data_IF_266329054232
#
_entry.id   IF_266329054232
#
_cell.length_a   1.000
_cell.length_b   1.000
_cell.length_c   1.000
_cell.angle_alpha   90.00
_cell.angle_beta   90.00
_cell.angle_gamma   90.00
#
_symmetry.space_group_name_H-M   'P 1'
#
loop_
_entity.id
_entity.type
_entity.pdbx_description
1 polymer ?
#
# COMPACT_ATOMS: atom_id res chain seq x y z
N UNK A 1 3.34 -10.04 14.91
CA UNK A 1 2.61 -10.74 13.53
C UNK A 1 0.99 -11.38 13.66
N UNK A 2 0.82 -11.62 15.08
CA UNK A 2 -0.59 -11.74 15.09
C UNK A 2 -1.71 -10.61 14.61
N UNK A 3 -0.70 -9.45 14.58
CA UNK A 3 -1.42 -7.92 14.80
C UNK A 3 -1.75 -7.86 13.33
N UNK A 4 -1.33 -8.03 12.12
CA UNK A 4 -1.36 -7.52 10.98
C UNK A 4 -2.42 -9.09 10.46
N UNK A 5 -2.72 -10.17 11.22
CA UNK A 5 -3.60 -10.95 11.19
C UNK A 5 -5.17 -10.74 11.64
N UNK A 6 -4.89 -9.63 12.83
CA UNK A 6 -5.95 -9.26 13.91
C UNK A 6 -6.55 -8.20 12.64
N UNK A 7 -5.65 -6.94 11.83
CA UNK A 7 -6.16 -6.44 11.90
C UNK A 7 -7.35 -6.93 10.12
N UNK A 8 -6.62 -7.99 9.45
CA UNK A 8 -7.61 -8.27 8.26
C UNK A 8 -8.45 -8.85 8.55
N UNK A 9 -8.64 -9.72 9.69
CA UNK A 9 -9.52 -10.29 10.36
C UNK A 9 -10.97 -9.65 10.86
N UNK A 10 -10.46 -7.56 11.34
CA UNK A 10 -11.94 -7.22 11.61
C UNK A 10 -11.66 -6.53 10.15
N UNK A 11 -10.92 -5.93 9.72
CA UNK A 11 -11.81 -5.81 8.14
C UNK A 11 -12.45 -6.67 7.22
N UNK A 12 -12.33 -8.17 7.36
CA UNK A 12 -13.19 -8.91 6.79
C UNK A 12 -14.43 -9.20 7.31
N UNK A 13 -14.37 -8.85 8.60
CA UNK A 13 -15.74 -8.67 9.53
C UNK A 13 -16.47 -7.88 9.21
N UNK A 14 -15.58 -6.40 8.85
CA UNK A 14 -16.43 -5.55 8.56
C UNK A 14 -17.02 -5.32 7.61
N UNK A 15 -16.53 -5.73 6.25
CA UNK A 15 -16.94 -6.30 4.51
C UNK A 15 -18.32 -7.25 5.15
N UNK A 16 -18.15 -8.48 5.36
CA UNK A 16 -19.02 -9.51 5.61
C UNK A 16 -20.40 -8.50 6.36
N UNK A 17 -20.11 -8.32 7.18
CA UNK A 17 -21.13 -7.70 8.35
C UNK A 17 -22.48 -6.68 7.62
N UNK A 18 -21.64 -6.33 6.04
CA UNK A 18 -22.31 -5.51 4.77
C UNK A 18 -22.15 -5.78 3.77
N UNK A 19 -22.25 -7.20 3.71
CA UNK A 19 -22.06 -8.00 2.59
C UNK A 19 -21.75 -7.87 1.29
N UNK A 20 -20.59 -6.72 1.62
CA UNK A 20 -19.72 -6.13 0.77
C UNK A 20 -18.59 -7.12 0.12
N UNK A 21 -18.39 -8.60 0.55
CA UNK A 21 -17.97 -9.25 -0.32
C UNK A 21 -18.42 -9.53 -2.03
N UNK A 22 -19.11 -9.47 -2.14
CA UNK A 22 -19.54 -9.71 -3.21
C UNK A 22 -19.29 -8.65 -4.59
N UNK A 23 -18.71 -7.45 -3.96
CA UNK A 23 -18.49 -6.22 -4.73
C UNK A 23 -16.62 -6.18 -4.85
N UNK A 24 -16.42 -7.20 -3.99
CA UNK A 24 -14.72 -7.17 -3.65
C UNK A 24 -14.19 -8.32 -4.34
N UNK A 25 -14.15 -8.70 -5.65
CA UNK A 25 -13.52 -8.85 -6.69
C UNK A 25 -12.27 -8.41 -6.82
N UNK A 26 -11.05 -9.37 -7.62
CA UNK A 26 -9.66 -8.94 -7.73
C UNK A 26 -9.67 -7.56 -8.46
N UNK A 27 -10.66 -7.31 -9.19
CA UNK A 27 -10.17 -5.99 -10.51
C UNK A 27 -10.89 -4.91 -9.88
N UNK A 28 -11.85 -5.09 -9.07
CA UNK A 28 -13.11 -4.13 -8.12
C UNK A 28 -11.33 -3.27 -7.10
N UNK A 29 -10.83 -4.35 -6.40
CA UNK A 29 -10.25 -4.40 -5.39
C UNK A 29 -8.83 -3.37 -5.91
N UNK A 30 -8.20 -3.92 -6.83
CA UNK A 30 -7.02 -3.01 -7.59
C UNK A 30 -7.56 -1.74 -8.11
N UNK A 31 -8.77 -1.84 -8.17
CA UNK A 31 -9.04 -0.31 -9.33
C UNK A 31 -9.08 0.38 -7.64
N UNK A 32 -10.00 -0.25 -6.49
CA UNK A 32 -10.23 0.86 -5.15
C UNK A 32 -8.73 1.18 -4.80
N UNK A 33 -7.67 0.47 -4.46
CA UNK A 33 -6.11 0.98 -4.34
C UNK A 33 -5.68 2.08 -5.08
N UNK A 34 -5.93 2.05 -6.23
CA UNK A 34 -5.87 2.69 -7.66
C UNK A 34 -6.36 4.16 -7.28
N UNK A 35 -7.64 4.46 -6.73
CA UNK A 35 -8.79 5.25 -6.28
C UNK A 35 -7.94 6.70 -5.03
N UNK A 36 -7.84 5.62 -3.67
CA UNK A 36 -7.36 5.73 -2.73
C UNK A 36 -6.25 6.52 -2.73
N UNK A 37 -5.01 5.97 -3.78
CA UNK A 37 -3.68 6.31 -3.87
C UNK A 37 -3.74 7.53 -4.87
N UNK A 38 -4.93 7.96 -5.60
CA UNK A 38 -4.93 9.30 -6.09
C UNK A 38 -5.52 10.16 -4.99
N UNK A 39 -6.15 10.14 -4.44
CA UNK A 39 -7.32 10.98 -3.26
C UNK A 39 -6.03 11.38 -2.47
N UNK A 40 -4.98 10.07 -2.25
CA UNK A 40 -3.66 10.72 -1.58
C UNK A 40 -2.41 11.55 -1.98
N UNK A 41 -2.48 11.03 -3.38
CA UNK A 41 -1.87 12.20 -4.59
C UNK A 41 -2.34 13.57 -4.37
N UNK A 42 -3.91 13.72 -4.25
CA UNK A 42 -5.00 15.13 -4.19
C UNK A 42 -4.13 15.76 -3.00
N UNK A 43 -3.41 15.37 -2.05
CA UNK A 43 -2.84 16.14 -0.82
C UNK A 43 -2.06 16.32 -1.17
N UNK A 44 -1.35 16.23 -1.88
CA UNK A 44 -0.11 17.00 -2.29
C UNK A 44 -0.04 17.69 -3.64
N UNK A 45 -1.22 18.22 -4.71
CA UNK A 45 -1.08 18.52 -5.75
C UNK A 45 -0.95 19.79 -5.20
N UNK A 46 0.08 20.23 -6.68
CA UNK A 46 0.23 21.84 -6.53
C UNK A 46 1.34 22.23 -5.48
N UNK A 47 1.18 21.31 -4.60
CA UNK A 47 2.51 21.88 -3.52
C UNK A 47 3.94 21.79 -3.69
N UNK A 48 4.61 22.91 -3.47
CA UNK A 48 6.08 22.79 -3.32
C UNK A 48 6.21 21.20 -2.22
N UNK A 49 7.87 21.48 -2.48
CA UNK A 49 8.44 20.39 -1.07
C UNK A 49 8.17 20.26 -0.05
N UNK A 50 7.74 22.03 0.23
CA UNK A 50 8.11 22.58 1.87
C UNK A 50 6.78 22.75 2.13
N UNK A 51 6.11 22.69 1.06
CA UNK A 51 4.16 22.79 1.33
C UNK A 51 3.89 21.08 1.77
N UNK A 52 4.26 20.69 1.03
CA UNK A 52 4.14 18.97 1.01
C UNK A 52 4.25 18.41 2.35
N UNK A 53 5.21 18.80 3.32
CA UNK A 53 5.70 19.18 4.71
C UNK A 53 4.39 19.34 5.45
N UNK A 54 3.88 20.48 4.94
CA UNK A 54 2.70 20.99 6.06
C UNK A 54 1.32 20.47 5.65
N UNK A 55 1.05 19.07 4.83
CA UNK A 55 -0.08 18.86 4.67
C UNK A 55 -0.82 17.96 6.38
N UNK A 56 -1.60 18.40 6.20
CA UNK A 56 -2.87 17.61 7.55
C UNK A 56 -2.22 16.32 7.78
N UNK A 57 -1.78 16.03 8.70
CA UNK A 57 -1.36 14.20 9.04
C UNK A 57 -2.63 13.28 8.99
N UNK A 58 -3.99 14.36 9.89
CA UNK A 58 -5.15 13.57 9.78
C UNK A 58 -5.42 12.91 8.63
N UNK A 59 -5.75 13.75 7.26
CA UNK A 59 -5.68 13.37 6.14
C UNK A 59 -4.92 12.69 5.54
N UNK A 60 -3.95 12.69 5.87
CA UNK A 60 -2.50 11.62 5.08
C UNK A 60 -3.16 10.21 5.81
N UNK A 61 -3.11 10.01 6.94
CA UNK A 61 -3.46 8.96 7.86
C UNK A 61 -5.22 8.30 6.59
N UNK A 62 -5.78 8.78 6.54
CA UNK A 62 -6.81 8.49 6.23
C UNK A 62 -6.79 7.94 4.91
N UNK A 63 -6.13 8.71 4.33
CA UNK A 63 -6.26 7.77 2.51
C UNK A 63 -5.03 6.93 2.64
N UNK A 64 -3.68 6.97 3.97
CA UNK A 64 -2.91 5.41 3.53
C UNK A 64 -3.54 4.39 3.94
N UNK A 65 -4.53 4.77 5.11
CA UNK A 65 -5.26 3.84 5.67
C UNK A 65 -6.22 2.80 4.91
N UNK A 66 -6.84 3.82 3.81
CA UNK A 66 -7.61 3.06 3.01
C UNK A 66 -6.67 2.32 2.11
N UNK A 67 -5.59 2.75 1.22
CA UNK A 67 -5.07 2.14 0.70
C UNK A 67 -4.39 0.89 0.85
N UNK A 68 -4.43 0.76 2.54
CA UNK A 68 -3.70 -0.61 3.14
C UNK A 68 -5.10 -1.48 3.83
N UNK A 69 -6.11 -1.11 3.58
CA UNK A 69 -7.64 -2.04 3.55
C UNK A 69 -7.95 -2.30 2.66
N UNK A 70 -7.72 -1.40 1.43
CA UNK A 70 -8.35 -2.85 -0.03
C UNK A 70 -6.76 -3.71 -0.52
N UNK A 71 -5.60 -2.32 -0.18
CA UNK A 71 -4.59 -3.55 -0.14
C UNK A 71 -4.65 -5.28 0.42
N UNK A 72 -4.85 -5.40 2.02
CA UNK A 72 -4.46 -5.99 3.10
C UNK A 72 -6.09 -6.93 2.32
N UNK A 73 -7.32 -6.93 1.87
CA UNK A 73 -8.41 -7.25 1.81
C UNK A 73 -8.35 -8.14 0.01
N UNK A 74 -7.47 -7.68 -0.52
CA UNK A 74 -6.76 -8.00 -2.09
C UNK A 74 -5.99 -9.16 -1.45
N UNK A 75 -5.09 -8.80 -0.67
CA UNK A 75 -3.89 -10.06 -0.73
C UNK A 75 -4.74 -11.66 0.21
N UNK A 76 -5.57 -10.75 1.19
CA UNK A 76 -6.59 -11.92 2.13
C UNK A 76 -7.42 -12.76 0.80
N UNK A 77 -8.21 -12.22 -0.13
CA UNK A 77 -8.58 -12.70 -1.28
C UNK A 77 -7.49 -13.42 -1.98
N UNK A 78 -6.17 -13.44 -2.02
CA UNK A 78 -5.22 -14.78 -2.61
C UNK A 78 -4.89 -15.56 -1.96
N UNK A 79 -5.17 -15.49 -0.34
CA UNK A 79 -4.80 -15.74 0.28
C UNK A 79 -3.11 -16.10 0.57
N UNK A 80 -2.55 -14.49 0.52
CA UNK A 80 -1.13 -13.99 0.51
C UNK A 80 -0.31 -13.68 2.06
N UNK A 81 0.52 -14.26 2.92
CA UNK A 81 1.19 -14.07 3.62
C UNK A 81 1.89 -13.12 3.24
N UNK A 82 1.13 -11.69 3.70
CA UNK A 82 2.13 -10.48 3.66
C UNK A 82 3.22 -10.31 4.06
N UNK A 83 3.80 -10.72 5.31
CA UNK A 83 4.82 -10.95 5.53
C UNK A 83 5.69 -11.37 4.88
N UNK A 84 5.31 -12.31 4.36
CA UNK A 84 6.44 -13.19 3.19
C UNK A 84 6.72 -12.63 1.21
N UNK A 85 5.13 -11.85 1.01
CA UNK A 85 5.22 -11.36 0.10
C UNK A 85 6.47 -9.94 0.12
N UNK A 86 6.19 -8.80 1.24
CA UNK A 86 7.22 -7.83 1.36
C UNK A 86 8.72 -8.38 1.50
N UNK A 87 8.63 -9.56 2.45
CA UNK A 87 10.43 -10.17 2.42
C UNK A 87 10.59 -10.52 1.33
N UNK A 88 9.97 -11.14 0.27
CA UNK A 88 10.39 -11.58 -0.96
C UNK A 88 10.70 -10.05 -1.84
N UNK A 89 9.82 -9.72 -1.95
CA UNK A 89 9.89 -8.01 -2.15
C UNK A 89 11.05 -7.42 -2.02
N UNK A 90 11.55 -7.23 -0.72
CA UNK A 90 12.51 -6.58 -0.42
C UNK A 90 14.25 -7.56 -0.75
N UNK A 91 14.00 -8.88 -0.76
CA UNK A 91 15.15 -9.37 -0.94
C UNK A 91 15.34 -8.98 -2.41
N UNK A 92 14.19 -9.27 -3.42
CA UNK A 92 14.68 -9.26 -5.01
C UNK A 92 14.93 -7.38 -5.11
N UNK A 93 14.78 -6.92 -4.58
CA UNK A 93 15.14 -5.51 -4.75
C UNK A 93 16.66 -5.14 -4.14
N UNK A 94 16.69 -5.88 -3.08
CA UNK A 94 18.02 -5.55 -2.51
C UNK A 94 19.28 -6.40 -3.59
N UNK A 95 18.85 -7.47 -4.18
CA UNK A 95 19.55 -8.02 -5.49
C UNK A 95 19.60 -7.08 -6.67
N UNK A 96 18.72 -5.91 -7.16
CA UNK A 96 18.60 -4.97 -8.00
C UNK A 96 19.49 -3.79 -7.68
N UNK A 97 19.40 -3.09 -6.52
CA UNK A 97 19.83 -2.43 -6.16
C UNK A 97 21.21 -2.71 -4.89
N UNK A 98 22.18 -3.22 -5.43
CA UNK A 98 23.31 -3.20 -4.37
C UNK A 98 23.92 -2.35 -3.75
N UNK A 99 24.07 -2.33 -2.45
CA UNK A 99 24.77 -1.03 -1.59
C UNK A 99 26.03 -0.11 -2.35
N UNK A 100 27.01 -0.80 -2.65
CA UNK A 100 27.60 -0.45 -3.24
C UNK A 100 27.74 0.36 -4.61
N UNK A 101 26.52 0.09 -5.32
CA UNK A 101 26.38 0.87 -6.21
C UNK A 101 25.07 1.99 -6.31
N UNK A 102 24.16 1.34 -5.52
CA UNK A 102 23.19 2.03 -5.38
C UNK A 102 23.14 3.24 -4.27
N UNK A 103 23.58 2.99 -3.65
CA UNK A 103 23.73 4.28 -2.40
C UNK A 103 23.36 5.65 -2.71
N UNK A 104 22.68 6.51 -2.24
CA UNK A 104 22.61 7.89 -2.72
C UNK A 104 22.37 8.07 -4.00
N UNK A 105 22.34 6.89 -4.51
CA UNK A 105 21.47 7.50 -6.48
C UNK A 105 20.11 7.11 -6.31
N UNK A 106 19.25 7.99 -6.78
CA UNK A 106 18.34 7.79 -7.51
C UNK A 106 17.88 7.05 -8.98
N UNK A 107 19.22 6.64 -9.18
CA UNK A 107 18.92 6.14 -11.26
C UNK A 107 18.45 4.54 -10.78
N UNK A 108 17.51 3.99 -11.64
CA UNK A 108 17.32 2.66 -12.23
C UNK A 108 17.99 2.00 -12.07
N UNK A 109 18.12 0.71 -11.53
CA UNK A 109 19.04 -0.65 -11.67
C UNK A 109 19.71 -1.15 -13.17
N UNK A 110 19.17 -0.18 -14.00
CA UNK A 110 19.19 -0.41 -15.71
C UNK A 110 20.61 0.69 -15.75
N UNK A 111 20.95 1.92 -14.95
CA UNK A 111 21.64 2.74 -15.25
C UNK A 111 22.81 2.72 -13.78
N UNK A 112 22.90 1.87 -13.05
CA UNK A 112 23.54 2.11 -12.21
C UNK A 112 25.02 1.32 -12.14
#
# INVERSE_FOLDING_TARGET
MDDIKKIIEEIVKFRDERDWKQFHDSKNLSTAISIEAAELNELFLWKTAEESEQVDKARIKEELADILIFSLLLAHKHDFNIKEIIIEKICKNSKKYPVDTAKGSAKKYTDL
#
